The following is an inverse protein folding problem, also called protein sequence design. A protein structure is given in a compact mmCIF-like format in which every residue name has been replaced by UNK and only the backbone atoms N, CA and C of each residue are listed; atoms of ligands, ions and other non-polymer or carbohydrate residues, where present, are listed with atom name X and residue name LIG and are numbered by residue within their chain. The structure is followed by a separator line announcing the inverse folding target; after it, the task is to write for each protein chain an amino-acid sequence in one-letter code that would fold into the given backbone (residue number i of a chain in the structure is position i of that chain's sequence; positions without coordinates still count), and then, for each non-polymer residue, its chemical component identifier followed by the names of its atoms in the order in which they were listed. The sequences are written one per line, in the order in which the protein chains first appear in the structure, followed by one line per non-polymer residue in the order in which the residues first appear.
data_IF_871883143711
#
_entry.id   IF_871883143711
#
_cell.length_a   1.000
_cell.length_b   1.000
_cell.length_c   1.000
_cell.angle_alpha   90.00
_cell.angle_beta   90.00
_cell.angle_gamma   90.00
#
_symmetry.space_group_name_H-M   'P 1'
#
loop_
_entity.id
_entity.type
_entity.pdbx_description
1 polymer ?
#
# COMPACT_ATOMS: atom_id res chain seq x y z
N UNK A 1 61.76 -2.45 -3.15
CA UNK A 1 61.13 -1.98 -1.86
C UNK A 1 60.18 -1.22 -3.22
N UNK A 2 58.73 -2.10 -2.90
CA UNK A 2 57.71 -1.59 -1.31
C UNK A 2 57.12 -0.18 -1.79
N UNK A 3 55.52 -0.02 -1.83
CA UNK A 3 54.93 -1.25 -1.65
C UNK A 3 53.56 -1.33 -2.35
N UNK A 4 52.50 -2.02 -2.47
CA UNK A 4 51.07 -2.06 -2.58
C UNK A 4 49.88 -1.60 -1.35
N UNK A 5 49.23 -1.13 -2.05
CA UNK A 5 47.80 -1.07 -1.49
C UNK A 5 46.84 -0.27 -2.29
N UNK A 6 46.15 -0.69 -2.99
CA UNK A 6 45.21 -0.93 -2.71
C UNK A 6 43.64 -0.60 -1.88
N UNK A 7 42.90 0.04 -2.31
CA UNK A 7 41.39 -0.03 -1.66
C UNK A 7 40.64 0.48 -3.04
N UNK A 8 40.18 0.22 -3.84
CA UNK A 8 38.84 -0.28 -3.93
C UNK A 8 37.85 0.15 -2.94
N UNK A 9 36.85 0.76 -2.62
CA UNK A 9 35.94 0.47 -1.14
C UNK A 9 35.03 1.16 -2.02
N UNK A 10 33.84 0.55 -2.20
CA UNK A 10 32.87 0.35 -2.67
C UNK A 10 32.24 1.79 -2.86
N UNK A 11 31.54 1.71 -4.04
CA UNK A 11 30.04 2.27 -4.29
C UNK A 11 29.45 1.56 -3.07
N UNK A 12 28.84 3.00 -2.49
CA UNK A 12 27.74 2.74 -1.28
C UNK A 12 26.68 2.76 -2.12
N UNK A 13 26.15 2.06 -3.36
CA UNK A 13 24.55 1.51 -3.58
C UNK A 13 24.51 1.07 -2.15
N UNK A 14 23.85 2.14 -1.85
CA UNK A 14 22.66 2.25 -0.66
C UNK A 14 21.08 1.40 -1.59
N UNK A 15 21.55 -0.19 -1.75
CA UNK A 15 20.86 -1.12 -1.46
C UNK A 15 19.24 -1.14 -0.35
N UNK A 16 19.35 0.17 -0.43
CA UNK A 16 17.83 0.17 0.20
C UNK A 16 16.62 -1.00 -0.37
N UNK A 17 17.02 -1.96 0.40
CA UNK A 17 15.87 -2.78 0.62
C UNK A 17 14.98 -2.43 1.31
N UNK A 18 14.60 -0.86 0.49
CA UNK A 18 13.39 -0.52 1.48
C UNK A 18 12.36 -0.95 0.15
N UNK A 19 11.46 -1.18 0.97
CA UNK A 19 10.30 -2.24 0.47
C UNK A 19 9.38 -1.41 -0.82
N UNK A 20 9.17 -1.63 -1.98
CA UNK A 20 8.58 -1.04 -3.09
C UNK A 20 7.38 0.17 -2.14
N UNK A 21 7.67 1.71 -2.09
CA UNK A 21 6.86 2.35 -1.98
C UNK A 21 5.73 2.25 -2.92
N UNK A 22 4.30 2.36 -2.37
CA UNK A 22 3.31 2.34 -3.48
C UNK A 22 3.23 3.52 -4.48
N UNK A 23 3.70 2.95 -5.75
CA UNK A 23 3.71 3.77 -7.07
C UNK A 23 2.46 4.22 -7.77
N UNK A 24 3.09 5.58 -8.05
CA UNK A 24 1.48 5.94 -8.53
C UNK A 24 2.16 6.51 -9.89
N UNK A 25 1.82 5.73 -11.08
CA UNK A 25 2.12 5.64 -12.70
C UNK A 25 0.92 5.68 -13.65
N UNK A 26 1.54 5.46 -14.80
CA UNK A 26 0.29 5.42 -16.04
C UNK A 26 -0.91 4.57 -15.49
N UNK A 27 -0.63 3.01 -15.39
CA UNK A 27 -1.18 2.07 -15.05
C UNK A 27 -2.16 1.77 -14.09
N UNK A 28 -1.35 2.59 -13.06
CA UNK A 28 -2.14 2.46 -11.70
C UNK A 28 -3.23 3.70 -11.75
N UNK A 29 -3.41 4.90 -12.21
CA UNK A 29 -4.09 5.99 -13.16
C UNK A 29 -5.44 5.24 -14.14
N UNK A 30 -4.81 4.48 -15.28
CA UNK A 30 -5.96 3.69 -15.92
C UNK A 30 -6.84 2.76 -15.29
N UNK A 31 -6.23 2.28 -14.03
CA UNK A 31 -7.13 1.16 -13.62
C UNK A 31 -8.01 2.10 -12.66
N UNK A 32 -7.59 3.53 -12.28
CA UNK A 32 -8.61 3.83 -11.73
C UNK A 32 -9.63 4.41 -12.35
N UNK A 33 -9.05 5.41 -13.20
CA UNK A 33 -10.28 5.92 -14.34
C UNK A 33 -11.52 4.17 -15.10
N UNK A 34 -10.78 3.28 -15.07
CA UNK A 34 -11.49 2.52 -15.53
C UNK A 34 -12.18 1.88 -14.19
N UNK A 35 -12.14 2.26 -12.68
CA UNK A 35 -12.98 1.96 -11.91
C UNK A 35 -13.64 2.68 -11.56
N UNK A 36 -13.55 3.85 -11.82
CA UNK A 36 -14.44 5.04 -11.94
C UNK A 36 -15.89 4.78 -12.95
N UNK A 37 -15.36 4.45 -14.00
CA UNK A 37 -16.22 4.40 -15.19
C UNK A 37 -17.47 3.47 -14.93
N UNK A 38 -16.86 2.02 -14.00
CA UNK A 38 -17.50 0.79 -13.89
C UNK A 38 -18.52 1.45 -12.74
N UNK A 39 -17.65 2.05 -11.52
CA UNK A 39 -18.78 2.30 -10.27
C UNK A 39 -20.08 3.66 -10.88
N UNK A 40 -19.69 4.52 -11.92
CA UNK A 40 -20.68 5.46 -12.45
C UNK A 40 -21.29 4.94 -13.22
N UNK A 41 -21.36 3.78 -14.50
CA UNK A 41 -22.18 3.31 -14.75
C UNK A 41 -23.28 1.91 -13.89
N UNK A 42 -22.83 1.57 -12.60
CA UNK A 42 -23.60 0.72 -12.20
C UNK A 42 -24.56 2.02 -11.00
N UNK A 43 -23.73 3.04 -10.38
CA UNK A 43 -25.00 3.77 -10.04
C UNK A 43 -25.20 4.82 -10.21
N UNK A 44 -25.46 5.06 -12.08
CA UNK A 44 -26.43 6.36 -12.76
C UNK A 44 -25.39 7.37 -12.00
N UNK A 45 -24.21 7.40 -12.08
CA UNK A 45 -23.48 9.10 -11.60
C UNK A 45 -22.78 9.41 -13.34
N UNK A 46 -22.88 10.84 -12.89
CA UNK A 46 -22.49 11.68 -13.55
C UNK A 46 -20.80 12.16 -13.47
N UNK A 47 -19.61 11.46 -14.68
CA UNK A 47 -18.45 11.69 -14.20
C UNK A 47 -17.81 12.81 -14.48
N UNK A 48 -19.14 13.90 -15.34
CA UNK A 48 -19.01 15.24 -15.27
C UNK A 48 -18.77 16.00 -14.22
N UNK A 49 -19.02 15.64 -13.03
CA UNK A 49 -19.62 16.48 -11.95
C UNK A 49 -18.57 16.14 -11.02
N UNK A 50 -17.87 17.26 -10.42
CA UNK A 50 -16.71 17.18 -9.35
C UNK A 50 -16.64 16.41 -8.51
N UNK A 51 -18.23 16.72 -7.59
CA UNK A 51 -18.95 16.17 -6.61
C UNK A 51 -18.70 14.89 -6.26
N UNK A 52 -19.36 14.05 -7.71
CA UNK A 52 -19.77 12.98 -7.54
C UNK A 52 -18.27 12.19 -8.02
N UNK A 53 -17.60 12.65 -8.43
CA UNK A 53 -16.31 11.66 -9.00
C UNK A 53 -15.63 11.72 -7.46
N UNK A 54 -15.84 13.14 -6.32
CA UNK A 54 -15.14 13.06 -5.15
C UNK A 54 -16.04 11.64 -4.53
N UNK A 55 -16.80 11.32 -4.64
CA UNK A 55 -17.92 10.52 -3.81
C UNK A 55 -17.22 9.26 -4.02
N UNK A 56 -16.73 9.01 -5.59
CA UNK A 56 -16.90 7.22 -6.16
C UNK A 56 -15.45 7.14 -5.75
N UNK A 57 -14.18 8.46 -6.17
CA UNK A 57 -13.03 8.19 -5.87
C UNK A 57 -12.98 7.99 -4.30
N UNK A 58 -13.44 8.62 -3.40
CA UNK A 58 -13.76 8.62 -1.70
C UNK A 58 -14.19 6.69 -1.23
N UNK A 59 -15.41 6.07 -2.03
CA UNK A 59 -16.00 5.09 -2.23
C UNK A 59 -14.80 4.00 -2.39
N UNK A 60 -13.81 4.13 -3.22
CA UNK A 60 -13.04 3.03 -4.08
C UNK A 60 -11.87 3.37 -2.84
N UNK A 61 -11.30 4.62 -2.34
CA UNK A 61 -10.33 4.73 -1.51
C UNK A 61 -10.95 3.89 -0.04
N UNK A 62 -12.01 3.66 0.32
CA UNK A 62 -12.27 3.67 1.52
C UNK A 62 -12.63 1.59 1.18
N UNK A 63 -13.15 1.14 0.26
CA UNK A 63 -12.97 -0.17 -0.18
C UNK A 63 -11.83 -1.03 -0.03
N UNK A 64 -10.25 0.02 -1.15
CA UNK A 64 -9.23 -0.67 -0.84
C UNK A 64 -8.51 -0.70 0.32
N UNK A 65 -8.74 0.47 1.56
CA UNK A 65 -8.28 0.23 2.55
C UNK A 65 -8.93 -0.74 3.64
N UNK A 66 -10.25 -0.85 3.23
CA UNK A 66 -11.20 -1.99 3.71
C UNK A 66 -10.70 -3.58 3.38
N UNK A 67 -9.76 -3.53 2.44
CA UNK A 67 -9.49 -5.02 2.04
C UNK A 67 -8.13 -5.01 2.60
N UNK A 68 -7.17 -4.16 2.76
CA UNK A 68 -5.45 -4.25 3.55
C UNK A 68 -5.69 -5.39 4.79
N UNK A 69 -6.13 -4.87 5.82
CA UNK A 69 -6.44 -6.06 6.87
C UNK A 69 -6.71 -7.28 6.54
N UNK A 70 -7.11 -7.83 5.87
CA UNK A 70 -7.34 -9.35 5.46
C UNK A 70 -5.82 -9.49 4.45
N UNK A 71 -5.67 -8.67 3.37
CA UNK A 71 -4.51 -9.05 3.02
C UNK A 71 -3.12 -8.77 3.75
N UNK A 72 -2.91 -7.53 4.89
CA UNK A 72 -1.78 -7.78 6.09
C UNK A 72 -2.12 -8.85 6.36
N UNK A 73 -2.98 -9.63 6.95
CA UNK A 73 -2.70 -11.00 7.96
C UNK A 73 -2.51 -12.01 6.87
N UNK A 74 -2.82 -12.23 6.10
CA UNK A 74 -2.46 -13.33 5.13
C UNK A 74 -1.13 -12.76 4.45
N UNK A 75 -0.48 -11.83 4.54
CA UNK A 75 1.17 -12.00 4.47
C UNK A 75 2.03 -11.95 5.58
N UNK A 76 1.26 -11.81 7.17
CA UNK A 76 1.71 -12.01 7.99
C UNK A 76 1.68 -14.01 8.30
N UNK A 77 0.56 -14.23 8.01
CA UNK A 77 1.01 -15.58 8.01
C UNK A 77 1.56 -16.13 7.32
N UNK A 78 1.75 -15.98 5.89
CA UNK A 78 3.10 -16.43 5.51
C UNK A 78 4.58 -16.26 5.28
N UNK A 79 4.62 -15.29 6.86
CA UNK A 79 6.01 -14.72 7.43
C UNK A 79 6.38 -13.83 7.09
N UNK A 80 5.99 -12.80 6.11
CA UNK A 80 6.19 -11.14 5.61
C UNK A 80 6.49 -10.94 6.82
N UNK A 81 7.69 -10.02 7.09
CA UNK A 81 8.04 -9.43 8.12
C UNK A 81 7.03 -7.71 8.20
N UNK A 82 6.82 -7.05 9.30
CA UNK A 82 5.96 -5.63 9.45
C UNK A 82 7.26 -4.64 8.96
N UNK A 83 8.82 -5.01 8.01
CA UNK A 83 8.91 -4.02 7.54
C UNK A 83 8.86 -3.77 6.06
N UNK A 84 8.74 -5.32 5.86
CA UNK A 84 8.32 -5.79 4.30
C UNK A 84 6.83 -4.65 3.99
N UNK A 85 5.83 -5.24 4.93
CA UNK A 85 4.51 -4.90 4.97
C UNK A 85 4.42 -3.67 4.75
N UNK A 86 5.09 -2.35 5.75
CA UNK A 86 5.15 -0.95 6.15
C UNK A 86 5.43 -0.51 4.60
N UNK A 87 6.77 -0.36 4.12
CA UNK A 87 7.36 -0.22 2.80
C UNK A 87 6.38 -0.31 1.77
N UNK A 88 5.71 -1.77 1.39
CA UNK A 88 4.76 -1.52 0.52
C UNK A 88 3.26 -0.64 0.59
N UNK A 89 3.06 -0.36 1.90
CA UNK A 89 1.58 0.56 2.26
C UNK A 89 2.29 1.87 2.71
N UNK A 90 3.42 2.51 2.37
CA UNK A 90 4.26 3.83 2.58
C UNK A 90 4.38 4.24 3.51
N UNK A 91 4.15 3.71 4.60
CA UNK A 91 4.30 3.94 6.06
C UNK A 91 5.60 3.25 6.89
N UNK A 92 5.83 3.70 8.42
CA UNK A 92 6.94 2.79 8.95
C UNK A 92 5.86 1.54 9.70
N UNK A 93 6.64 0.82 10.15
CA UNK A 93 6.71 -0.42 10.58
C UNK A 93 5.63 -0.46 11.96
N UNK A 94 6.36 1.02 12.80
CA UNK A 94 5.87 1.64 13.68
C UNK A 94 4.30 1.91 13.63
N UNK A 95 4.06 2.59 12.49
CA UNK A 95 2.46 2.57 12.05
C UNK A 95 1.68 1.58 11.74
N UNK A 96 2.28 0.70 10.66
CA UNK A 96 1.74 -0.32 10.39
C UNK A 96 1.59 -1.36 11.51
N UNK A 97 2.01 -1.95 12.11
CA UNK A 97 2.17 -3.01 12.99
C UNK A 97 0.58 -2.61 14.12
N UNK A 98 0.75 -1.22 14.95
CA UNK A 98 -0.74 -1.27 15.80
C UNK A 98 -1.77 -0.90 15.32
N UNK A 99 -1.64 -0.69 13.77
CA UNK A 99 -2.97 -0.79 12.69
C UNK A 99 -3.34 -2.01 12.30
N UNK A 100 -2.62 -2.97 12.14
CA UNK A 100 -3.23 -4.41 11.51
C UNK A 100 -2.42 -5.56 12.08
N UNK A 101 -1.89 -5.46 13.13
CA UNK A 101 -1.63 -6.62 14.23
C UNK A 101 -2.94 -6.80 14.71
N UNK A 102 -3.29 -8.66 14.96
CA UNK A 102 -4.67 -8.51 15.60
C UNK A 102 -4.62 -8.27 17.56
N UNK A 103 -3.51 -8.46 17.75
CA UNK A 103 -3.56 -8.10 18.82
C UNK A 103 -3.07 -6.99 19.37
N UNK A 104 -2.99 -5.51 18.39
CA UNK A 104 -2.74 -4.77 18.97
C UNK A 104 -4.23 -4.03 19.69
N UNK A 105 -4.32 -3.18 20.29
CA UNK A 105 -5.25 -2.51 21.04
C UNK A 105 -6.33 -1.53 20.13
N UNK A 106 -5.60 -0.71 19.30
CA UNK A 106 -5.63 0.16 18.02
C UNK A 106 -5.89 -0.63 16.46
N UNK A 107 -6.00 -2.15 16.75
CA UNK A 107 -6.25 -3.22 15.22
C UNK A 107 -7.45 -2.50 14.67
N UNK A 108 -7.29 -2.09 13.02
CA UNK A 108 -8.26 -1.95 12.61
C UNK A 108 -9.23 -3.03 12.51
N UNK A 109 -10.43 -2.78 13.22
CA UNK A 109 -11.34 -3.46 13.55
C UNK A 109 -12.73 -3.76 12.41
N UNK A 110 -12.10 -2.89 11.37
CA UNK A 110 -12.92 -3.69 10.00
C UNK A 110 -12.40 -4.74 9.67
N UNK A 111 -12.14 -5.86 10.52
CA UNK A 111 -11.40 -7.04 10.37
C UNK A 111 -11.72 -8.23 11.70
N UNK A 112 -12.37 -9.55 11.52
CA UNK A 112 -12.97 -10.03 10.21
C UNK A 112 -14.32 -9.45 9.87
N UNK A 113 -14.74 -9.76 8.28
CA UNK A 113 -16.11 -9.48 7.97
C UNK A 113 -17.00 -10.52 8.53
N UNK A 114 -17.77 -9.92 9.27
CA UNK A 114 -19.45 -10.49 9.59
C UNK A 114 -20.18 -10.20 8.38
N UNK A 115 -20.81 -10.47 7.19
CA UNK A 115 -21.56 -10.70 6.32
C UNK A 115 -22.92 -10.46 7.04
#
# INVERSE_FOLDING_TARGET
MGGVTSTEGPEEQDSSFGSPEPLSDDDTFAVVDDALTAVAVRRGSNLSNDLEMIELLASLSEQAERCLPEAVSNARAKGSTWDRIAGLLGTSPDEARPRFDPDSPIADGRWPYCF
#
